data_IF_302102667149
#
_entry.id   IF_302102667149
#
_cell.length_a   1.000
_cell.length_b   1.000
_cell.length_c   1.000
_cell.angle_alpha   90.00
_cell.angle_beta   90.00
_cell.angle_gamma   90.00
#
_symmetry.space_group_name_H-M   'P 1'
#
loop_
_entity.id
_entity.type
_entity.pdbx_description
1 polymer ?
#
# COMPACT_ATOMS: atom_id res chain seq x y z
N UNK A 1 22.62 32.15 27.79
CA UNK A 1 21.01 31.98 28.77
C UNK A 1 20.62 31.70 27.35
N UNK A 2 20.62 31.17 26.55
CA UNK A 2 19.40 30.92 25.35
C UNK A 2 18.80 29.43 25.73
N UNK A 3 18.00 29.15 26.50
CA UNK A 3 17.10 27.98 26.91
C UNK A 3 16.34 27.83 26.08
N UNK A 4 16.07 27.13 25.13
CA UNK A 4 14.75 26.03 24.55
C UNK A 4 13.79 26.44 24.48
N UNK A 5 13.04 27.01 23.78
CA UNK A 5 12.35 26.89 23.02
C UNK A 5 12.41 26.04 22.05
N UNK A 6 12.64 24.39 22.77
CA UNK A 6 11.59 23.51 22.03
C UNK A 6 10.00 23.72 21.87
N UNK A 7 9.91 24.43 20.69
CA UNK A 7 8.63 24.20 20.50
C UNK A 7 7.90 22.38 20.45
N UNK A 8 6.99 22.19 21.02
CA UNK A 8 6.36 21.09 21.07
C UNK A 8 5.77 20.46 19.73
N UNK A 9 6.63 20.06 18.52
CA UNK A 9 5.99 20.22 17.74
C UNK A 9 5.07 18.84 17.63
N UNK A 10 3.99 19.26 17.82
CA UNK A 10 2.54 18.53 17.93
C UNK A 10 2.44 17.32 17.02
N UNK A 11 2.71 16.44 16.81
CA UNK A 11 2.28 15.41 15.90
C UNK A 11 0.63 15.18 15.45
N UNK A 12 0.04 16.62 14.64
CA UNK A 12 -1.50 16.59 14.34
C UNK A 12 -1.30 16.04 12.51
N UNK A 13 -2.44 15.23 12.19
CA UNK A 13 -2.72 14.99 11.11
C UNK A 13 -4.48 15.77 11.24
N UNK A 14 -4.74 16.49 9.72
CA UNK A 14 -6.29 16.66 9.57
C UNK A 14 -6.75 15.49 8.72
N UNK A 15 -7.53 14.95 9.13
CA UNK A 15 -8.89 13.90 8.58
C UNK A 15 -10.33 14.41 7.98
N UNK A 16 -10.25 13.95 6.53
CA UNK A 16 -11.55 14.15 6.02
C UNK A 16 -12.73 13.10 5.67
N UNK A 17 -13.74 12.78 6.28
CA UNK A 17 -14.37 11.64 5.87
C UNK A 17 -15.44 12.02 4.72
N UNK A 18 -16.12 11.11 3.99
CA UNK A 18 -17.37 12.07 3.13
C UNK A 18 -18.87 10.93 4.03
N UNK A 19 -19.58 11.72 4.34
CA UNK A 19 -20.58 11.41 4.88
C UNK A 19 -21.51 10.72 3.97
N UNK A 20 -22.34 9.71 3.60
CA UNK A 20 -22.95 9.30 2.52
C UNK A 20 -24.16 9.27 2.99
N UNK A 21 -25.31 9.57 1.87
CA UNK A 21 -26.68 9.41 2.58
C UNK A 21 -27.26 8.51 3.07
N UNK A 22 -28.23 8.22 4.62
CA UNK A 22 -28.17 7.51 5.05
C UNK A 22 -27.61 6.72 6.04
N UNK A 23 -26.76 7.41 6.33
CA UNK A 23 -25.59 6.67 7.20
C UNK A 23 -26.02 7.63 8.39
N UNK A 24 -25.32 6.63 9.59
CA UNK A 24 -25.93 7.31 11.20
C UNK A 24 -24.15 7.59 11.50
N UNK A 25 -23.63 6.75 11.19
CA UNK A 25 -21.98 6.36 11.69
C UNK A 25 -21.04 6.29 10.39
N UNK A 26 -19.89 6.73 10.95
CA UNK A 26 -18.44 6.75 9.97
C UNK A 26 -17.56 6.33 11.00
N UNK A 27 -16.37 4.88 10.16
CA UNK A 27 -15.48 4.38 10.78
C UNK A 27 -14.48 5.18 10.77
N UNK A 28 -14.25 5.50 11.61
CA UNK A 28 -12.62 6.26 11.67
C UNK A 28 -11.56 6.20 11.65
N UNK A 29 -11.11 5.12 12.03
CA UNK A 29 -10.06 3.84 12.17
C UNK A 29 -10.29 2.76 12.83
N UNK A 30 -9.50 1.66 12.38
CA UNK A 30 -9.15 0.39 12.07
C UNK A 30 -9.58 0.01 13.82
N UNK A 31 -9.86 -0.84 13.98
CA UNK A 31 -10.28 -1.46 15.75
C UNK A 31 -8.69 -2.09 16.10
N UNK A 32 -7.64 -2.58 15.94
CA UNK A 32 -6.78 -3.02 15.82
C UNK A 32 -5.77 -1.32 16.04
N UNK A 33 -5.73 -0.65 15.63
CA UNK A 33 -5.03 0.55 15.18
C UNK A 33 -5.39 1.86 16.67
N UNK A 34 -7.04 1.57 17.14
CA UNK A 34 -7.34 1.87 18.11
C UNK A 34 -7.28 1.47 19.61
N UNK A 35 -6.96 0.42 19.35
CA UNK A 35 -6.94 -0.81 20.82
C UNK A 35 -5.29 -0.56 21.08
N UNK A 36 -4.76 -0.24 20.31
CA UNK A 36 -3.17 -0.34 20.53
C UNK A 36 -2.97 0.91 21.23
N UNK A 37 -3.40 2.11 20.55
CA UNK A 37 -3.11 3.84 20.58
C UNK A 37 -4.49 4.05 21.57
N UNK A 38 -4.99 3.88 21.86
CA UNK A 38 -6.01 4.75 23.05
C UNK A 38 -5.65 5.49 23.64
N UNK A 39 -4.52 5.62 24.11
CA UNK A 39 -3.22 6.01 25.07
C UNK A 39 -2.24 6.97 24.58
N UNK A 40 -2.11 7.21 23.26
CA UNK A 40 -1.14 7.47 22.46
C UNK A 40 -1.41 8.69 21.81
N UNK A 41 -2.80 8.65 21.44
CA UNK A 41 -3.65 9.54 20.76
C UNK A 41 -5.01 10.12 21.16
N UNK A 42 -5.22 10.90 20.57
CA UNK A 42 -6.68 11.97 20.76
C UNK A 42 -6.98 12.24 19.24
N UNK A 43 -8.94 12.72 19.47
CA UNK A 43 -8.97 12.85 18.25
C UNK A 43 -9.42 14.25 18.20
N UNK A 44 -9.97 15.45 17.91
CA UNK A 44 -10.20 16.88 17.81
C UNK A 44 -11.56 16.74 16.75
N UNK A 45 -13.08 17.10 16.93
CA UNK A 45 -14.02 16.87 16.40
C UNK A 45 -14.55 18.56 16.90
N UNK A 46 -14.89 19.39 15.96
CA UNK A 46 -15.54 21.02 16.47
C UNK A 46 -14.90 21.35 17.94
N UNK A 47 -13.54 21.29 17.88
CA UNK A 47 -12.55 21.90 18.82
C UNK A 47 -13.20 21.70 20.10
N UNK A 48 -13.14 20.16 20.38
CA UNK A 48 -13.41 18.95 21.32
C UNK A 48 -12.47 18.23 21.46
N UNK A 49 -11.74 18.13 22.17
CA UNK A 49 -10.53 16.75 22.65
C UNK A 49 -11.19 15.65 23.24
N UNK A 50 -11.45 14.30 22.53
CA UNK A 50 -11.40 12.95 22.94
C UNK A 50 -10.62 11.71 22.87
N UNK A 51 -11.40 10.36 23.40
CA UNK A 51 -10.16 9.27 23.16
C UNK A 51 -10.32 9.27 21.66
N UNK A 52 -9.29 8.20 20.56
CA UNK A 52 -9.82 7.70 19.73
C UNK A 52 -10.76 6.29 19.86
N UNK A 53 -11.49 6.86 18.65
CA UNK A 53 -12.72 6.20 18.61
C UNK A 53 -12.40 4.97 17.11
N UNK A 54 -13.12 3.78 16.99
CA UNK A 54 -13.63 3.13 15.99
C UNK A 54 -14.72 3.81 14.56
N UNK A 55 -15.61 3.77 15.48
CA UNK A 55 -16.94 4.41 14.84
C UNK A 55 -17.51 6.02 15.91
N UNK A 56 -17.39 6.79 15.16
CA UNK A 56 -18.57 8.40 15.11
C UNK A 56 -20.15 8.23 14.73
N UNK A 57 -20.54 8.51 15.54
CA UNK A 57 -22.33 8.81 15.29
C UNK A 57 -22.00 10.62 14.05
N UNK A 58 -22.93 10.36 13.42
CA UNK A 58 -22.40 11.71 12.31
C UNK A 58 -24.24 11.98 11.99
N UNK A 59 -24.29 13.37 11.74
CA UNK A 59 -25.34 13.86 11.04
C UNK A 59 -25.57 13.78 9.68
N UNK A 60 -26.32 12.85 8.96
CA UNK A 60 -26.42 12.40 7.78
C UNK A 60 -27.17 13.41 6.81
N UNK A 61 -27.25 14.34 7.58
CA UNK A 61 -27.33 15.91 6.66
C UNK A 61 -26.30 16.54 6.21
N UNK A 62 -24.76 15.93 7.29
CA UNK A 62 -23.50 16.85 6.72
C UNK A 62 -23.44 16.43 5.95
N UNK A 63 -22.28 16.95 4.83
CA UNK A 63 -21.94 16.04 3.65
C UNK A 63 -20.51 15.65 4.03
N UNK A 64 -19.39 16.40 4.89
CA UNK A 64 -17.73 15.53 4.92
C UNK A 64 -17.97 16.08 6.36
N UNK A 65 -16.85 14.95 7.55
CA UNK A 65 -16.42 15.13 8.56
C UNK A 65 -15.37 15.65 8.73
N UNK A 66 -14.75 16.60 9.53
CA UNK A 66 -13.55 16.97 9.57
C UNK A 66 -13.02 16.62 10.82
N UNK A 67 -12.10 15.96 11.07
CA UNK A 67 -11.35 15.67 12.46
C UNK A 67 -9.97 16.06 12.23
N UNK A 68 -9.32 16.11 13.21
CA UNK A 68 -7.84 16.16 13.69
C UNK A 68 -7.44 14.96 14.52
N UNK A 69 -6.39 13.93 14.06
CA UNK A 69 -5.92 13.34 15.12
C UNK A 69 -4.70 13.77 15.40
N UNK A 70 -4.39 13.65 16.52
CA UNK A 70 -3.45 14.05 17.91
C UNK A 70 -2.09 13.31 18.27
N UNK A 71 -1.24 13.50 17.78
CA UNK A 71 -0.12 11.91 18.83
C UNK A 71 -0.11 12.99 20.39
N UNK A 72 -0.02 12.33 21.67
CA UNK A 72 0.14 12.64 22.75
C UNK A 72 1.15 11.46 23.39
N UNK A 73 1.46 10.68 23.16
CA UNK A 73 2.50 9.74 23.14
C UNK A 73 3.26 9.31 22.13
N UNK A 74 4.54 8.36 21.69
CA UNK A 74 5.17 7.99 20.53
C UNK A 74 4.42 6.93 20.12
N UNK A 75 3.78 6.98 18.77
CA UNK A 75 3.34 5.96 17.92
C UNK A 75 4.24 5.20 17.64
N UNK A 76 4.58 4.09 17.40
CA UNK A 76 5.44 2.79 16.84
C UNK A 76 4.91 2.29 16.16
N UNK A 77 3.61 2.07 16.08
CA UNK A 77 2.74 0.97 15.34
C UNK A 77 1.61 2.07 14.53
N UNK A 78 1.89 1.99 12.78
CA UNK A 78 0.51 2.28 12.47
C UNK A 78 -0.62 1.33 11.74
N UNK A 79 -0.21 -0.02 12.07
CA UNK A 79 -1.02 -1.01 11.20
C UNK A 79 -2.28 -0.89 11.56
N UNK A 80 -2.79 -0.88 10.04
CA UNK A 80 -4.32 -0.80 10.25
C UNK A 80 -5.21 0.38 10.93
N UNK A 81 -4.44 1.63 10.24
CA UNK A 81 -5.09 2.98 10.89
C UNK A 81 -6.37 3.35 10.65
N UNK A 82 -5.87 3.21 9.26
CA UNK A 82 -7.42 3.35 8.39
C UNK A 82 -8.19 2.16 7.77
N UNK A 83 -8.01 1.34 8.78
CA UNK A 83 -8.42 0.08 7.96
C UNK A 83 -10.15 -0.58 7.62
N UNK A 84 -10.38 -0.62 6.36
CA UNK A 84 -12.10 -0.38 6.09
C UNK A 84 -12.59 1.03 6.17
N UNK A 85 -11.70 2.48 6.09
CA UNK A 85 -12.22 3.33 6.64
C UNK A 85 -12.69 3.66 4.81
N UNK A 86 -13.45 3.24 5.29
CA UNK A 86 -14.38 3.43 3.29
C UNK A 86 -15.19 4.77 3.08
N UNK A 87 -15.41 5.49 3.96
CA UNK A 87 -15.78 7.31 3.86
C UNK A 87 -14.62 7.74 3.89
N UNK A 88 -13.13 7.25 4.08
CA UNK A 88 -12.08 8.10 4.31
C UNK A 88 -11.63 8.75 2.43
N UNK A 89 -11.84 10.38 2.66
CA UNK A 89 -11.51 11.08 1.31
C UNK A 89 -10.20 11.71 1.18
N UNK A 90 -9.69 11.89 2.13
CA UNK A 90 -8.57 13.03 2.61
C UNK A 90 -7.63 12.75 3.81
N UNK A 91 -6.66 12.82 3.64
CA UNK A 91 -5.45 13.50 5.14
C UNK A 91 -4.36 13.77 4.60
N UNK A 92 -4.46 14.95 5.91
CA UNK A 92 -2.86 15.54 5.70
C UNK A 92 -1.85 15.14 6.43
N UNK A 93 -1.03 14.37 5.69
CA UNK A 93 0.26 13.51 6.93
C UNK A 93 1.71 14.23 6.26
N UNK A 94 1.85 15.28 5.54
CA UNK A 94 2.84 15.82 5.22
C UNK A 94 3.92 16.11 6.18
N UNK A 95 3.81 16.26 7.32
CA UNK A 95 4.20 16.87 8.51
C UNK A 95 3.89 15.79 9.72
N UNK A 96 3.34 14.44 9.66
CA UNK A 96 3.86 13.53 10.60
C UNK A 96 5.05 12.63 10.70
N UNK A 97 5.28 12.93 11.81
CA UNK A 97 6.69 12.11 12.39
C UNK A 97 6.51 10.65 12.01
N UNK A 98 7.39 10.08 11.54
CA UNK A 98 7.24 8.59 11.35
C UNK A 98 8.65 8.06 11.96
N UNK A 99 9.08 8.45 12.74
CA UNK A 99 10.82 8.11 13.19
C UNK A 99 11.05 6.92 13.83
N UNK A 100 9.71 6.87 14.76
CA UNK A 100 9.63 5.77 15.58
C UNK A 100 8.65 4.19 14.96
N UNK A 101 8.29 4.63 13.72
CA UNK A 101 7.08 3.52 13.58
C UNK A 101 8.29 2.69 12.79
N UNK A 102 7.26 0.97 13.47
CA UNK A 102 7.93 -0.12 13.16
C UNK A 102 7.17 -1.03 11.92
N UNK A 103 5.86 -0.70 11.91
CA UNK A 103 4.91 -1.44 11.28
C UNK A 103 3.79 -0.70 10.70
N UNK A 104 3.49 -0.62 9.44
CA UNK A 104 2.42 0.53 8.44
C UNK A 104 1.76 -0.72 7.27
N UNK A 105 1.66 -2.12 8.48
CA UNK A 105 0.58 -3.01 7.49
C UNK A 105 -0.63 -2.88 7.62
N UNK A 106 -1.17 -2.83 6.06
CA UNK A 106 -2.67 -3.07 5.89
C UNK A 106 -3.26 -1.49 6.38
N UNK A 107 -2.27 -0.65 6.36
CA UNK A 107 -2.40 0.77 7.11
C UNK A 107 -3.91 2.03 6.52
N UNK A 108 -4.32 1.64 5.27
CA UNK A 108 -5.33 2.08 4.32
C UNK A 108 -5.52 0.73 3.77
N UNK A 109 -5.70 -0.32 4.14
CA UNK A 109 -6.33 -1.42 4.05
C UNK A 109 -7.59 -1.34 3.54
N UNK A 110 -8.29 -1.13 2.60
CA UNK A 110 -9.76 -0.80 2.49
C UNK A 110 -10.71 0.54 2.28
N UNK A 111 -9.73 1.39 1.90
CA UNK A 111 -10.11 2.82 1.99
C UNK A 111 -10.66 3.63 0.52
N UNK A 112 -12.16 2.66 0.20
CA UNK A 112 -12.49 2.75 -1.09
C UNK A 112 -12.83 4.36 -1.69
N UNK A 113 -13.09 5.17 -0.73
CA UNK A 113 -13.10 6.46 -1.39
C UNK A 113 -12.10 7.00 -1.49
N UNK A 114 -10.50 7.05 -1.15
CA UNK A 114 -9.36 7.70 -1.12
C UNK A 114 -8.67 7.55 -2.53
N UNK A 115 -9.43 8.88 -3.02
CA UNK A 115 -8.45 8.90 -4.51
C UNK A 115 -6.88 9.12 -4.62
N UNK A 116 -6.58 10.22 -3.60
CA UNK A 116 -5.02 10.53 -3.49
C UNK A 116 -4.63 11.01 -2.20
N UNK A 117 -3.10 10.39 -1.61
CA UNK A 117 -2.56 11.31 -0.61
C UNK A 117 -1.92 12.44 -0.73
N UNK A 118 -1.79 12.85 0.42
CA UNK A 118 -1.19 13.96 0.60
C UNK A 118 0.34 13.88 0.29
N UNK A 119 1.12 14.64 0.53
CA UNK A 119 3.08 14.21 0.36
C UNK A 119 3.39 13.58 1.77
N UNK A 120 4.07 12.34 1.14
CA UNK A 120 4.49 11.24 2.20
C UNK A 120 6.09 11.30 1.65
N UNK A 121 6.71 11.88 0.97
CA UNK A 121 7.98 11.65 0.49
C UNK A 121 8.71 11.44 1.99
N UNK A 122 8.32 12.65 3.06
CA UNK A 122 9.28 13.27 3.76
C UNK A 122 9.61 11.55 5.00
N UNK A 123 8.12 10.78 4.60
CA UNK A 123 8.24 10.13 5.71
C UNK A 123 9.44 8.70 6.17
N UNK A 124 9.95 9.23 7.55
CA UNK A 124 10.99 8.07 7.95
C UNK A 124 10.85 6.61 8.09
N UNK A 125 11.04 6.13 6.85
CA UNK A 125 10.73 4.50 7.18
C UNK A 125 11.85 3.79 7.21
N UNK A 126 12.85 3.86 7.81
CA UNK A 126 14.19 3.05 8.53
C UNK A 126 13.83 2.14 9.34
N UNK A 127 13.37 2.33 10.50
CA UNK A 127 12.26 1.15 11.26
C UNK A 127 11.66 0.57 11.17
N UNK A 128 10.77 0.49 9.80
CA UNK A 128 9.70 -0.10 9.71
C UNK A 128 10.35 -1.50 8.90
N UNK A 129 9.58 -2.32 9.22
CA UNK A 129 9.56 -3.96 9.18
C UNK A 129 8.21 -4.31 8.10
N UNK A 130 7.29 -3.93 8.81
CA UNK A 130 5.95 -4.10 8.19
C UNK A 130 5.42 -3.52 7.30
N UNK A 131 5.11 -3.48 5.87
CA UNK A 131 4.18 -2.89 4.69
C UNK A 131 3.45 -3.40 4.10
N UNK A 132 2.95 -5.01 4.40
CA UNK A 132 2.23 -5.71 3.36
C UNK A 132 0.86 -4.96 3.37
N UNK A 133 0.36 -5.11 2.65
CA UNK A 133 -1.45 -4.95 2.27
C UNK A 133 -1.47 -3.36 2.54
N UNK A 134 -0.30 -2.37 2.56
CA UNK A 134 -0.21 -1.17 3.24
C UNK A 134 -1.32 -0.18 2.14
N UNK A 135 -1.72 -0.27 1.33
CA UNK A 135 -2.83 0.23 -0.16
C UNK A 135 -3.69 -0.76 -0.57
N UNK A 136 -3.50 -2.04 -0.07
CA UNK A 136 -4.79 -2.59 -0.37
C UNK A 136 -5.96 -2.40 -0.41
N UNK A 137 -6.81 -2.84 -1.33
CA UNK A 137 -8.37 -2.36 -1.89
C UNK A 137 -8.74 -1.22 -1.78
N UNK A 138 -7.34 0.14 -2.11
CA UNK A 138 -7.73 1.41 -2.12
C UNK A 138 -8.34 1.19 -3.88
N UNK A 139 -9.51 0.76 -3.95
CA UNK A 139 -10.02 0.86 -5.46
C UNK A 139 -10.11 2.44 -5.93
N UNK A 140 -10.68 3.24 -4.90
CA UNK A 140 -10.17 4.23 -6.36
C UNK A 140 -8.97 5.68 -6.26
N UNK A 141 -7.93 4.89 -5.61
CA UNK A 141 -7.03 5.35 -5.68
C UNK A 141 -6.13 5.63 -7.28
N UNK A 142 -5.83 6.40 -7.42
CA UNK A 142 -5.62 6.81 -8.92
C UNK A 142 -4.03 6.78 -9.09
N UNK A 143 -3.20 7.53 -7.77
CA UNK A 143 -1.80 7.91 -7.90
C UNK A 143 -1.48 7.95 -6.71
N UNK A 144 -0.28 7.40 -6.34
CA UNK A 144 0.81 7.78 -5.02
C UNK A 144 1.29 8.80 -5.31
N UNK A 145 2.03 9.64 -4.21
CA UNK A 145 3.02 11.07 -3.79
C UNK A 145 4.40 9.90 -4.04
N UNK A 146 5.64 11.13 -4.26
CA UNK A 146 6.60 10.08 -4.44
C UNK A 146 6.79 9.64 -2.92
N UNK A 147 6.94 8.07 -2.99
CA UNK A 147 7.79 7.17 -2.12
C UNK A 147 9.18 6.69 -2.13
N UNK A 148 9.75 7.28 -3.17
CA UNK A 148 11.37 6.58 -3.81
C UNK A 148 12.10 6.56 -2.61
N UNK A 149 12.46 7.58 -2.03
CA UNK A 149 12.87 7.60 -1.02
C UNK A 149 12.99 6.87 0.20
N UNK A 150 11.60 5.94 0.29
CA UNK A 150 11.48 5.11 1.58
C UNK A 150 12.34 4.42 1.37
N UNK A 151 12.82 4.14 3.04
CA UNK A 151 13.63 3.26 3.00
C UNK A 151 13.52 1.83 3.57
N UNK A 152 12.95 0.36 2.33
CA UNK A 152 12.93 -0.60 2.54
C UNK A 152 13.86 -1.96 2.98
N UNK A 153 15.08 -1.33 3.58
CA UNK A 153 16.45 -2.09 3.91
C UNK A 153 15.60 -3.14 5.01
N UNK A 154 14.78 -2.98 5.62
CA UNK A 154 14.02 -3.96 7.06
C UNK A 154 12.90 -4.42 6.83
N UNK A 155 12.05 -4.62 5.45
CA UNK A 155 10.77 -4.72 5.00
C UNK A 155 11.05 -6.20 4.53
N UNK A 156 10.35 -7.02 4.97
CA UNK A 156 10.33 -8.60 5.04
C UNK A 156 9.09 -9.23 4.14
N UNK A 157 7.74 -8.04 4.11
CA UNK A 157 6.96 -8.81 3.29
C UNK A 157 6.53 -6.98 2.99
N UNK A 158 6.23 -7.70 1.95
CA UNK A 158 5.75 -6.87 0.36
C UNK A 158 4.46 -7.29 0.03
N UNK A 159 4.31 -8.45 0.26
CA UNK A 159 2.64 -8.87 -0.12
C UNK A 159 1.38 -7.91 0.07
N UNK A 160 0.25 -7.86 -0.76
CA UNK A 160 -0.96 -7.62 -0.79
C UNK A 160 -0.65 -5.87 -0.78
N UNK A 161 0.22 -5.04 -1.17
CA UNK A 161 0.69 -3.76 -1.18
C UNK A 161 -0.18 -3.27 -1.85
N UNK A 162 -0.38 -3.55 -2.94
CA UNK A 162 -1.28 -2.32 -3.98
C UNK A 162 -2.08 -2.96 -4.28
N UNK A 163 -2.70 -4.27 -4.14
CA UNK A 163 -3.46 -5.36 -4.27
C UNK A 163 -4.92 -4.76 -4.24
N UNK A 164 -5.92 -4.86 -5.47
CA UNK A 164 -6.92 -4.12 -5.68
C UNK A 164 -7.23 -2.79 -5.64
N UNK A 165 -6.18 -2.15 -6.15
CA UNK A 165 -5.74 -0.83 -6.54
C UNK A 165 -6.21 -0.15 -8.13
N UNK A 166 -7.55 -0.76 -8.30
CA UNK A 166 -8.47 -1.19 -9.11
C UNK A 166 -7.84 0.34 -10.55
N UNK A 167 -8.08 1.56 -9.59
CA UNK A 167 -8.43 2.55 -10.63
C UNK A 167 -6.83 3.35 -10.20
N UNK A 168 -5.64 2.42 -10.20
CA UNK A 168 -4.12 3.24 -9.89
C UNK A 168 -3.15 2.65 -11.56
N UNK A 169 -3.32 4.07 -12.06
CA UNK A 169 -2.94 4.18 -13.58
C UNK A 169 -1.53 4.15 -13.58
N UNK A 170 -0.74 4.04 -12.69
CA UNK A 170 1.16 4.14 -12.56
C UNK A 170 1.53 4.16 -10.96
N UNK A 171 2.79 3.76 -10.97
CA UNK A 171 3.21 3.98 -9.58
C UNK A 171 4.18 5.17 -9.78
N UNK A 172 4.59 5.60 -8.57
CA UNK A 172 6.05 6.50 -8.12
C UNK A 172 7.08 5.26 -8.36
N UNK A 173 8.20 5.96 -8.83
CA UNK A 173 9.83 5.49 -9.23
C UNK A 173 10.14 4.58 -7.55
N UNK A 174 9.66 2.99 -7.61
CA UNK A 174 10.41 2.53 -6.18
C UNK A 174 11.16 1.57 -7.19
N UNK A 175 11.98 2.17 -7.97
CA UNK A 175 13.18 1.05 -8.26
C UNK A 175 14.64 0.88 -7.28
N UNK A 176 14.83 2.15 -6.53
CA UNK A 176 15.35 2.19 -5.53
C UNK A 176 15.29 1.28 -4.30
N UNK A 177 13.92 0.68 -3.88
CA UNK A 177 13.91 0.03 -3.23
C UNK A 177 14.70 -1.70 -2.95
N UNK A 178 15.43 -1.16 -1.40
CA UNK A 178 15.83 -2.84 -1.65
C UNK A 178 15.16 -4.02 -0.71
N UNK A 179 14.80 -4.83 -1.61
CA UNK A 179 14.30 -6.10 -1.43
C UNK A 179 14.83 -7.37 -0.92
N UNK A 180 16.27 -7.07 -0.81
CA UNK A 180 17.17 -8.04 0.08
C UNK A 180 16.85 -8.87 0.91
N UNK A 181 15.63 -8.48 2.31
CA UNK A 181 15.31 -9.10 3.08
C UNK A 181 13.73 -9.31 2.85
N UNK A 182 13.29 -9.42 1.60
CA UNK A 182 11.61 -9.59 1.54
C UNK A 182 11.50 -11.23 1.05
N UNK A 183 10.83 -11.49 1.76
CA UNK A 183 10.67 -13.09 1.56
C UNK A 183 9.18 -13.26 1.22
N UNK A 184 7.90 -12.65 0.91
CA UNK A 184 6.80 -12.78 0.45
C UNK A 184 6.62 -11.24 -0.79
N UNK A 185 6.03 -11.53 -1.84
CA UNK A 185 5.62 -10.84 -2.96
C UNK A 185 4.22 -10.93 -3.83
N UNK A 186 3.54 -12.28 -2.88
CA UNK A 186 2.56 -12.39 -3.40
C UNK A 186 1.32 -11.57 -3.83
N UNK A 187 0.84 -11.52 -4.39
CA UNK A 187 -1.02 -10.23 -4.75
C UNK A 187 -0.05 -8.92 -4.96
N UNK A 188 1.43 -8.77 -4.65
CA UNK A 188 1.60 -7.28 -4.69
C UNK A 188 1.17 -5.99 -5.71
N UNK A 189 0.37 -6.95 -6.65
CA UNK A 189 0.24 -6.23 -7.88
C UNK A 189 -1.24 -6.60 -8.15
N UNK A 190 -1.61 -7.51 -7.54
CA UNK A 190 -2.95 -8.01 -8.24
C UNK A 190 -4.22 -7.51 -8.54
N UNK A 191 -4.69 -7.16 -9.22
CA UNK A 191 -6.18 -6.79 -9.45
C UNK A 191 -6.13 -4.94 -9.45
N UNK A 192 -4.92 -4.42 -10.14
CA UNK A 192 -4.61 -3.46 -10.72
C UNK A 192 -4.85 -2.79 -11.90
N UNK A 193 -6.21 -3.34 -12.17
CA UNK A 193 -6.78 -3.42 -13.66
C UNK A 193 -6.32 -2.09 -14.38
N UNK A 194 -6.38 -0.92 -13.91
CA UNK A 194 -5.99 0.22 -14.83
C UNK A 194 -4.56 0.40 -14.87
N UNK A 195 -3.65 -0.33 -14.10
CA UNK A 195 -1.88 -0.24 -14.45
C UNK A 195 -1.42 -0.52 -15.59
N UNK A 196 -1.17 0.81 -16.52
CA UNK A 196 -0.12 0.62 -17.92
C UNK A 196 0.75 -0.06 -18.01
N UNK A 197 1.70 0.83 -17.00
CA UNK A 197 3.33 0.20 -16.69
C UNK A 197 3.43 0.10 -15.28
N UNK A 198 4.65 -0.22 -15.37
CA UNK A 198 5.65 -0.51 -14.16
C UNK A 198 6.79 0.34 -14.07
N UNK A 199 7.41 0.54 -12.99
CA UNK A 199 8.54 1.63 -12.73
C UNK A 199 9.89 0.41 -12.89
N UNK A 200 10.92 1.22 -13.41
CA UNK A 200 12.19 0.08 -13.34
C UNK A 200 12.00 -0.92 -12.07
N UNK A 201 11.50 -2.04 -11.78
CA UNK A 201 11.87 -2.91 -10.94
C UNK A 201 12.96 -4.22 -11.24
N UNK A 202 13.72 -3.87 -12.28
CA UNK A 202 14.92 -5.43 -12.72
C UNK A 202 15.61 -4.79 -11.83
N UNK A 203 16.17 -4.41 -11.00
CA UNK A 203 17.17 -3.98 -9.70
C UNK A 203 16.55 -4.73 -8.54
N UNK A 204 15.47 -5.15 -8.23
CA UNK A 204 15.11 -5.88 -7.35
C UNK A 204 15.55 -7.29 -6.70
N UNK A 205 16.23 -7.80 -5.96
CA UNK A 205 16.91 -8.50 -5.57
C UNK A 205 15.79 -9.54 -4.94
N UNK A 206 15.45 -10.57 -5.80
CA UNK A 206 14.80 -11.83 -5.55
C UNK A 206 15.25 -13.01 -4.70
N UNK A 207 16.45 -12.83 -4.17
CA UNK A 207 17.09 -14.15 -4.00
C UNK A 207 16.46 -14.95 -2.76
N UNK A 208 16.22 -14.24 -1.98
CA UNK A 208 15.00 -14.69 -0.55
C UNK A 208 13.14 -14.77 -0.40
N UNK A 209 12.87 -14.14 -1.85
CA UNK A 209 11.75 -14.45 -2.22
C UNK A 209 11.30 -16.05 -2.45
N UNK A 210 10.21 -16.57 -1.84
CA UNK A 210 9.50 -17.42 -1.47
C UNK A 210 8.44 -17.72 -2.53
N UNK A 211 8.00 -16.59 -2.44
CA UNK A 211 5.96 -16.69 -2.90
C UNK A 211 5.79 -15.42 -3.45
N UNK A 212 5.67 -15.39 -4.80
CA UNK A 212 5.16 -14.95 -5.38
C UNK A 212 3.52 -14.75 -6.65
N UNK A 213 3.04 -15.73 -5.79
CA UNK A 213 1.63 -16.45 -6.12
C UNK A 213 0.75 -14.90 -6.54
N UNK A 214 0.05 -14.95 -8.01
CA UNK A 214 -0.81 -13.86 -8.17
C UNK A 214 0.15 -12.74 -7.98
N UNK A 215 0.87 -12.18 -8.56
CA UNK A 215 1.61 -10.74 -8.22
C UNK A 215 1.11 -9.84 -8.81
N UNK A 216 0.86 -10.14 -9.88
CA UNK A 216 0.29 -9.20 -11.19
C UNK A 216 -0.90 -9.57 -11.86
N UNK A 217 -1.63 -11.00 -11.24
CA UNK A 217 -2.63 -11.46 -11.67
C UNK A 217 -4.06 -10.51 -11.74
N UNK A 218 -4.74 -10.52 -12.93
CA UNK A 218 -5.52 -9.06 -13.13
C UNK A 218 -5.09 -7.87 -13.51
N UNK A 219 -3.87 -7.30 -13.97
CA UNK A 219 -3.08 -6.14 -14.15
C UNK A 219 -3.93 -6.50 -16.11
N UNK A 220 -4.97 -6.17 -16.22
CA UNK A 220 -5.88 -6.18 -16.88
C UNK A 220 -5.25 -4.83 -18.40
N UNK A 221 -4.82 -3.96 -17.63
CA UNK A 221 -4.65 -2.88 -18.76
C UNK A 221 -2.82 -2.88 -19.30
N UNK A 222 -2.17 -3.78 -17.95
CA UNK A 222 -0.66 -3.35 -18.10
C UNK A 222 -0.26 -4.04 -19.41
N UNK A 223 0.55 -3.03 -20.67
CA UNK A 223 0.88 -3.18 -21.75
C UNK A 223 2.64 -4.17 -21.77
N UNK A 224 3.39 -3.95 -20.91
CA UNK A 224 4.88 -4.83 -20.85
C UNK A 224 5.24 -4.85 -19.24
N UNK A 225 6.41 -5.15 -19.08
CA UNK A 225 6.89 -5.32 -17.86
C UNK A 225 8.42 -4.77 -18.18
N UNK A 226 8.68 -4.30 -16.96
CA UNK A 226 10.35 -3.69 -17.32
C UNK A 226 11.01 -5.13 -17.42
N UNK A 227 12.34 -5.38 -17.30
CA UNK A 227 13.13 -6.15 -17.67
C UNK A 227 13.56 -7.28 -16.03
N UNK A 228 12.68 -8.09 -16.20
CA UNK A 228 12.60 -9.13 -14.79
C UNK A 228 13.46 -10.52 -14.86
N UNK A 229 13.95 -10.78 -16.11
CA UNK A 229 15.19 -11.77 -16.18
C UNK A 229 16.04 -12.31 -15.70
N UNK A 230 16.52 -10.95 -15.08
CA UNK A 230 17.56 -11.00 -13.79
C UNK A 230 17.09 -11.61 -12.16
N UNK A 231 15.70 -11.52 -11.83
CA UNK A 231 15.01 -12.13 -10.98
C UNK A 231 15.68 -13.92 -10.67
N UNK A 232 16.12 -14.07 -9.47
CA UNK A 232 16.03 -15.04 -8.80
C UNK A 232 15.04 -15.97 -8.28
N UNK A 233 15.01 -16.98 -9.16
CA UNK A 233 13.50 -17.80 -8.68
C UNK A 233 14.36 -19.31 -7.74
N UNK A 234 15.14 -19.31 -7.24
CA UNK A 234 15.61 -20.17 -7.23
C UNK A 234 15.01 -20.77 -5.90
N UNK A 235 14.51 -20.02 -4.53
CA UNK A 235 13.93 -20.27 -3.40
C UNK A 235 12.33 -19.78 -3.87
N UNK A 236 11.93 -19.31 -5.05
CA UNK A 236 10.92 -19.15 -5.08
C UNK A 236 9.19 -20.76 -5.29
N UNK A 237 8.78 -20.99 -4.07
CA UNK A 237 7.77 -22.47 -4.36
C UNK A 237 6.50 -21.95 -4.72
N UNK A 238 6.02 -21.30 -5.00
CA UNK A 238 4.92 -20.74 -5.49
C UNK A 238 4.94 -19.40 -6.83
N UNK A 239 4.54 -19.26 -8.15
CA UNK A 239 4.33 -18.41 -8.69
C UNK A 239 2.96 -18.69 -9.49
N UNK A 240 2.64 -19.78 -8.88
CA UNK A 240 1.15 -20.02 -10.05
C UNK A 240 0.16 -18.74 -10.30
N UNK A 241 -0.34 -18.45 -11.01
CA UNK A 241 -1.02 -17.62 -11.94
C UNK A 241 -0.78 -16.28 -11.93
N UNK A 242 1.13 -15.78 -11.75
CA UNK A 242 1.86 -14.51 -12.08
C UNK A 242 1.23 -13.59 -12.76
N UNK A 243 0.86 -14.17 -13.99
CA UNK A 243 0.12 -13.18 -14.96
C UNK A 243 -1.24 -13.75 -15.37
N UNK A 244 -2.02 -14.24 -14.78
CA UNK A 244 -3.09 -14.65 -15.06
C UNK A 244 -4.04 -13.16 -15.94
N UNK A 245 -4.94 -13.37 -16.45
CA UNK A 245 -5.68 -12.05 -16.69
C UNK A 245 -5.08 -10.83 -17.08
N UNK A 246 -3.69 -10.58 -17.59
CA UNK A 246 -2.99 -9.67 -18.49
C UNK A 246 -3.46 -9.49 -19.81
N UNK A 247 -4.56 -9.10 -19.47
CA UNK A 247 -5.15 -9.20 -21.05
C UNK A 247 -4.86 -7.91 -22.39
N UNK A 248 -4.00 -7.02 -21.63
CA UNK A 248 -3.48 -5.87 -22.52
C UNK A 248 -1.52 -6.57 -22.80
N UNK A 249 -1.26 -6.92 -21.73
CA UNK A 249 0.47 -7.64 -22.50
C UNK A 249 0.83 -7.91 -23.33
N UNK A 250 1.52 -7.39 -23.91
CA UNK A 250 1.82 -7.82 -26.08
C UNK A 250 3.56 -8.23 -25.47
N UNK A 251 4.06 -7.68 -24.66
CA UNK A 251 5.92 -8.26 -24.42
C UNK A 251 5.73 -8.41 -23.21
N UNK A 252 6.73 -9.74 -23.35
CA UNK A 252 7.39 -10.33 -22.16
C UNK A 252 9.07 -9.95 -21.98
N UNK A 253 9.61 -9.73 -20.87
CA UNK A 253 11.00 -10.22 -20.87
C UNK A 253 11.44 -11.84 -21.29
N UNK A 254 12.59 -12.16 -21.53
CA UNK A 254 13.10 -13.67 -21.76
C UNK A 254 13.62 -13.90 -20.54
N UNK A 255 12.26 -14.87 -19.89
CA UNK A 255 12.77 -15.49 -18.99
C UNK A 255 13.29 -17.06 -19.08
N UNK A 256 13.80 -17.19 -19.93
CA UNK A 256 14.17 -18.71 -20.36
C UNK A 256 15.27 -19.34 -19.25
N UNK A 257 16.01 -18.84 -18.56
CA UNK A 257 16.52 -18.55 -17.23
C UNK A 257 16.22 -19.00 -15.93
N UNK A 258 14.92 -19.28 -16.31
CA UNK A 258 13.64 -19.30 -14.86
C UNK A 258 13.63 -21.15 -15.40
N UNK A 259 14.24 -21.15 -13.61
CA UNK A 259 14.21 -22.81 -13.94
C UNK A 259 12.30 -23.04 -12.96
N UNK A 260 11.29 -23.00 -14.05
CA UNK A 260 9.83 -22.77 -13.51
C UNK A 260 9.56 -24.16 -13.72
N UNK A 261 9.97 -25.75 -13.95
CA UNK A 261 9.23 -26.94 -13.68
C UNK A 261 8.57 -27.44 -12.28
N UNK A 262 8.67 -26.45 -11.41
CA UNK A 262 8.00 -26.78 -10.34
C UNK A 262 7.16 -25.96 -10.00
N UNK A 263 6.69 -24.41 -10.17
CA UNK A 263 5.92 -23.63 -9.91
C UNK A 263 5.24 -22.81 -10.70
N UNK A 264 5.33 -23.83 -12.09
CA UNK A 264 4.27 -23.13 -13.10
C UNK A 264 3.00 -23.47 -13.05
N UNK A 265 2.17 -23.07 -12.37
CA UNK A 265 0.63 -23.21 -12.67
C UNK A 265 -0.14 -22.26 -13.47
N UNK A 266 -0.31 -22.50 -14.67
CA UNK A 266 -0.73 -21.08 -15.02
C UNK A 266 -0.77 -19.91 -15.39
N UNK A 267 0.32 -19.58 -15.45
CA UNK A 267 1.20 -18.46 -14.90
C UNK A 267 0.88 -17.30 -15.89
N UNK A 268 -0.18 -18.13 -17.15
CA UNK A 268 -0.08 -16.74 -18.99
C UNK A 268 -1.40 -16.77 -18.76
N UNK A 269 -2.35 -18.11 -18.07
CA UNK A 269 -3.53 -18.11 -18.29
C UNK A 269 -4.19 -16.76 -18.52
N UNK A 270 -5.03 -16.30 -20.01
CA UNK A 270 -5.70 -15.57 -20.23
C UNK A 270 -4.60 -14.04 -20.97
N UNK A 271 -3.76 -14.17 -21.25
CA UNK A 271 -3.09 -13.34 -21.69
C UNK A 271 -2.86 -13.03 -23.21
N UNK A 272 -4.32 -12.57 -23.25
CA UNK A 272 -4.21 -12.98 -25.19
C UNK A 272 -3.79 -12.26 -26.15
N UNK A 273 -2.57 -10.77 -25.69
CA UNK A 273 -2.15 -10.23 -26.83
C UNK A 273 -0.33 -10.95 -26.88
N UNK A 274 -0.25 -11.30 -25.72
CA UNK A 274 1.19 -12.49 -25.63
C UNK A 274 1.20 -13.10 -27.42
N UNK A 275 2.39 -12.91 -28.10
CA UNK A 275 2.49 -13.66 -29.50
C UNK A 275 2.47 -15.19 -29.07
N UNK A 276 2.33 -15.91 -30.07
CA UNK A 276 1.68 -17.36 -29.99
C UNK A 276 3.59 -17.96 -29.35
N UNK A 277 4.15 -17.55 -30.05
CA UNK A 277 5.51 -17.76 -29.43
C UNK A 277 5.62 -18.09 -27.46
N UNK A 278 5.06 -17.70 -26.67
CA UNK A 278 5.04 -17.44 -25.57
C UNK A 278 4.26 -18.72 -24.62
N UNK A 279 3.69 -19.43 -25.78
CA UNK A 279 2.71 -20.33 -25.17
C UNK A 279 3.86 -21.43 -24.42
N UNK A 280 4.03 -20.81 -23.39
CA UNK A 280 4.58 -22.03 -21.93
C UNK A 280 3.33 -22.62 -21.63
N UNK A 281 2.73 -23.87 -22.78
CA UNK A 281 2.02 -24.93 -21.51
C UNK A 281 2.89 -25.67 -21.06
#
# INVERSE_FOLDING_TARGET
MELLKKENNINEMLIMYKIEEGKDFVKLFGEYFVNNNKNNCKIIIENKEQDIIEFLDVNPKQAILKIKLKEIKLITNMSFMFDFCESLISLDMSNWNTNNVTDMSCMFYGCNSLISLSDISNWNTNNVTGMSGMFSNCKSLISLPDISNWNTNNVTDMSYMFSFCESLISLPDISKWNTNKVTHMNYMFSNCKSLVSLPDISKWNTNNVTDMYYMFTYCESLISLPDISKWNINNVTNMSDMFTQCYSLTSFPDISNWNTNKVRNNMFTFCNSLPLSFNYN
#
